data_IF_112109157212
#
_entry.id   IF_112109157212
#
_cell.length_a   1.000
_cell.length_b   1.000
_cell.length_c   1.000
_cell.angle_alpha   90.00
_cell.angle_beta   90.00
_cell.angle_gamma   90.00
#
_symmetry.space_group_name_H-M   'P 1'
#
loop_
_entity.id
_entity.type
_entity.pdbx_description
1 polymer ?
#
# COMPACT_ATOMS: atom_id res chain seq x y z
N UNK A 1 4.64 22.96 7.35
CA UNK A 1 5.10 21.90 5.88
C UNK A 1 4.12 22.37 5.12
N UNK A 2 4.14 22.25 3.85
CA UNK A 2 3.41 22.83 2.97
C UNK A 2 3.26 22.51 1.38
N UNK A 3 1.92 21.83 0.77
CA UNK A 3 2.04 21.31 -0.36
C UNK A 3 0.78 21.23 -1.03
N UNK A 4 1.07 21.34 -2.59
CA UNK A 4 -0.13 21.21 -3.71
C UNK A 4 -0.13 20.68 -4.18
N UNK A 5 -1.73 19.69 -4.88
CA UNK A 5 -1.53 18.44 -5.44
C UNK A 5 -3.12 18.53 -6.37
N UNK A 6 -2.86 17.98 -7.27
CA UNK A 6 -4.30 17.84 -8.33
C UNK A 6 -5.03 17.30 -7.10
N UNK A 7 -6.35 17.62 -7.10
CA UNK A 7 -7.86 16.67 -6.04
C UNK A 7 -7.98 15.43 -7.06
N UNK A 8 -7.42 14.86 -7.40
CA UNK A 8 -8.28 13.34 -8.11
C UNK A 8 -6.90 12.93 -7.56
N UNK A 9 -5.71 13.20 -8.29
CA UNK A 9 -4.60 12.15 -7.53
C UNK A 9 -4.42 12.14 -6.20
N UNK A 10 -4.79 13.31 -5.38
CA UNK A 10 -5.08 13.35 -4.13
C UNK A 10 -5.77 12.04 -3.59
N UNK A 11 -7.21 12.12 -3.96
CA UNK A 11 -8.03 10.95 -3.49
C UNK A 11 -7.52 9.61 -4.27
N UNK A 12 -7.16 9.95 -5.15
CA UNK A 12 -6.67 8.02 -5.84
C UNK A 12 -5.72 7.79 -4.50
N UNK A 13 -4.60 8.32 -4.34
CA UNK A 13 -3.40 7.93 -3.03
C UNK A 13 -4.30 8.06 -1.91
N UNK A 14 -5.09 8.75 -1.52
CA UNK A 14 -5.56 8.26 -0.07
C UNK A 14 -6.61 6.89 -0.23
N UNK A 15 -6.98 6.78 -0.72
CA UNK A 15 -8.08 5.34 -1.40
C UNK A 15 -7.18 4.42 -1.15
N UNK A 16 -5.96 4.47 -1.52
CA UNK A 16 -5.14 3.45 -1.98
C UNK A 16 -4.55 3.15 -0.18
N UNK A 17 -3.86 4.35 0.30
CA UNK A 17 -3.32 4.36 1.42
C UNK A 17 -3.99 4.12 2.86
N UNK A 18 -5.74 4.77 3.06
CA UNK A 18 -6.24 4.08 3.49
C UNK A 18 -7.07 2.59 3.96
N UNK A 19 -6.67 1.89 2.70
CA UNK A 19 -6.71 0.54 2.93
C UNK A 19 -5.97 -0.36 3.90
N UNK A 20 -4.65 0.23 4.29
CA UNK A 20 -4.27 -0.52 5.44
C UNK A 20 -4.10 0.63 6.37
N UNK A 21 -4.99 1.31 6.68
CA UNK A 21 -5.23 1.86 7.95
C UNK A 21 -6.16 1.44 8.82
N UNK A 22 -5.89 1.41 10.27
CA UNK A 22 -6.37 0.64 11.36
C UNK A 22 -7.49 1.24 11.28
N UNK A 23 -9.04 0.40 11.42
CA UNK A 23 -9.99 1.05 11.91
C UNK A 23 -10.45 1.17 13.34
N UNK A 24 -9.45 0.11 14.30
CA UNK A 24 -9.37 0.28 15.43
C UNK A 24 -8.47 -0.14 15.66
N UNK A 25 -7.59 0.73 17.08
CA UNK A 25 -6.19 0.34 17.04
C UNK A 25 -6.14 1.23 18.45
N UNK A 26 -4.98 -0.05 19.29
CA UNK A 26 -4.76 0.66 20.89
C UNK A 26 -3.67 1.82 20.22
N UNK A 27 -2.82 1.96 19.34
CA UNK A 27 -2.14 3.00 18.59
C UNK A 27 -3.23 3.82 18.13
N UNK A 28 -3.39 4.80 18.52
CA UNK A 28 -3.92 5.91 17.48
C UNK A 28 -4.21 6.69 16.30
N UNK A 29 -2.62 6.46 16.63
CA UNK A 29 -1.40 7.10 15.27
C UNK A 29 -1.97 6.09 14.34
N UNK A 30 -1.92 4.80 13.77
CA UNK A 30 -2.46 4.19 13.36
C UNK A 30 -3.83 3.63 12.26
N UNK A 31 -4.83 4.92 13.00
CA UNK A 31 -6.22 5.55 12.41
C UNK A 31 -5.46 6.60 11.71
N UNK A 32 -4.55 7.09 11.38
CA UNK A 32 -4.00 8.23 10.81
C UNK A 32 -3.36 7.46 9.12
N UNK A 33 -3.01 8.34 8.28
CA UNK A 33 -2.15 8.69 7.06
C UNK A 33 -0.96 9.68 7.37
N UNK A 34 0.22 8.62 7.67
CA UNK A 34 1.46 9.30 7.64
C UNK A 34 1.67 10.01 6.59
N UNK A 35 2.13 11.30 6.51
CA UNK A 35 2.17 12.08 5.28
C UNK A 35 3.40 13.04 5.78
N UNK A 36 4.16 12.53 4.54
CA UNK A 36 5.61 13.15 4.32
C UNK A 36 5.89 14.13 3.08
N UNK A 37 6.26 14.96 3.31
CA UNK A 37 6.12 15.82 2.12
C UNK A 37 7.81 16.37 1.77
N UNK A 38 7.99 16.13 0.56
CA UNK A 38 9.74 16.79 0.55
C UNK A 38 10.26 16.72 -1.44
N UNK A 39 10.44 15.72 -1.63
CA UNK A 39 10.83 15.58 -3.31
C UNK A 39 9.26 14.96 -3.85
N UNK A 40 8.28 15.25 -3.28
CA UNK A 40 7.08 15.07 -3.83
C UNK A 40 6.02 14.88 -2.29
N UNK A 41 4.75 14.52 -2.21
CA UNK A 41 4.17 13.64 -1.10
C UNK A 41 4.25 12.26 -1.05
N UNK A 42 4.22 12.01 -0.33
CA UNK A 42 4.31 10.44 0.53
C UNK A 42 3.17 9.98 1.68
N UNK A 43 1.90 8.93 1.26
CA UNK A 43 1.29 8.94 2.08
C UNK A 43 1.04 7.25 2.34
N UNK A 44 1.10 7.59 3.34
CA UNK A 44 1.37 6.13 4.06
C UNK A 44 0.43 5.40 5.12
N UNK A 45 -0.44 4.45 4.96
CA UNK A 45 -0.99 4.03 5.41
C UNK A 45 -0.28 2.64 6.37
N UNK A 46 -0.60 2.71 8.03
CA UNK A 46 0.13 0.85 8.43
C UNK A 46 -0.83 0.66 9.42
N UNK A 47 -0.76 -0.81 10.14
CA UNK A 47 -1.72 -1.35 10.57
C UNK A 47 -0.80 -2.45 10.99
N UNK A 48 0.74 -2.22 11.92
CA UNK A 48 1.59 -3.51 12.03
C UNK A 48 1.56 -4.50 11.20
N UNK A 49 0.64 -4.85 10.29
CA UNK A 49 0.92 -6.42 9.94
C UNK A 49 0.63 -5.99 8.34
N UNK A 50 0.55 -4.62 7.08
CA UNK A 50 0.53 -4.26 6.22
C UNK A 50 0.55 -2.80 6.07
N UNK A 51 1.23 -2.49 5.79
CA UNK A 51 1.72 -1.17 5.01
C UNK A 51 1.39 -0.97 3.51
N UNK A 52 1.52 0.47 3.18
CA UNK A 52 1.02 0.83 1.91
C UNK A 52 2.31 2.15 1.61
N UNK A 53 3.16 2.33 1.17
CA UNK A 53 3.51 4.06 0.53
C UNK A 53 2.90 4.23 -0.49
N UNK A 54 1.95 5.71 -0.82
CA UNK A 54 1.67 6.10 -2.38
C UNK A 54 2.60 7.12 -2.19
N UNK A 55 3.30 7.62 -3.58
CA UNK A 55 4.16 8.48 -4.15
C UNK A 55 2.49 9.30 -4.95
N UNK A 56 3.16 10.61 -4.74
CA UNK A 56 1.79 11.70 -5.23
C UNK A 56 2.73 12.73 -6.27
N UNK A 57 2.76 12.91 -7.47
CA UNK A 57 2.98 14.36 -7.79
C UNK A 57 2.81 15.35 -7.34
N UNK A 58 3.61 16.23 -6.76
CA UNK A 58 2.85 17.59 -5.44
C UNK A 58 4.04 18.56 -5.64
N UNK A 59 3.28 20.01 -6.02
CA UNK A 59 4.39 20.79 -5.33
C UNK A 59 4.81 21.22 -4.19
N UNK A 60 5.92 20.94 -3.73
CA UNK A 60 5.94 21.04 -1.95
C UNK A 60 7.10 22.35 -1.61
N UNK A 61 6.56 23.34 -1.93
CA UNK A 61 7.59 24.39 -1.09
C UNK A 61 8.16 24.38 0.26
N UNK A 62 7.17 23.96 1.03
CA UNK A 62 7.59 23.01 2.34
C UNK A 62 7.76 21.99 3.09
N UNK A 63 9.12 21.73 3.20
CA UNK A 63 8.74 20.37 3.81
C UNK A 63 8.37 19.89 5.28
N UNK A 64 8.13 19.05 5.45
CA UNK A 64 7.45 18.53 7.17
C UNK A 64 6.74 17.10 6.77
N UNK A 65 6.38 16.76 8.10
CA UNK A 65 5.95 15.11 8.29
C UNK A 65 4.58 15.49 9.30
N UNK A 66 3.26 15.12 9.25
CA UNK A 66 2.74 14.65 9.59
C UNK A 66 1.41 13.57 10.22
N UNK A 67 1.05 13.29 11.15
CA UNK A 67 -0.20 11.93 10.91
C UNK A 67 -1.36 12.88 10.89
N UNK A 68 -2.19 12.61 9.70
CA UNK A 68 -3.54 13.27 9.13
C UNK A 68 -4.47 12.00 9.31
N UNK A 69 -5.58 12.27 10.09
CA UNK A 69 -7.01 11.52 10.18
C UNK A 69 -7.20 11.46 9.29
N UNK A 70 -7.16 9.82 8.74
CA UNK A 70 -7.46 9.05 7.51
C UNK A 70 -8.92 9.46 6.88
N UNK A 71 -9.88 8.85 7.73
CA UNK A 71 -11.05 9.13 7.27
C UNK A 71 -11.76 10.42 7.06
N UNK A 72 -11.19 11.51 8.28
CA UNK A 72 -11.52 12.70 8.20
C UNK A 72 -11.21 13.31 6.73
N UNK A 73 -10.13 13.50 6.52
CA UNK A 73 -8.71 14.31 5.71
C UNK A 73 -9.65 13.77 4.54
N UNK A 74 -9.98 11.87 4.33
CA UNK A 74 -10.18 11.58 3.08
C UNK A 74 -11.18 12.12 1.84
N UNK A 75 -12.52 12.45 3.66
CA UNK A 75 -13.84 13.12 3.15
C UNK A 75 -14.21 14.14 2.80
N UNK A 76 -13.24 15.03 3.88
CA UNK A 76 -13.41 16.37 3.12
C UNK A 76 -12.20 16.50 2.08
N UNK A 77 -11.26 15.80 1.12
CA UNK A 77 -10.77 15.76 -0.19
C UNK A 77 -11.54 15.55 -1.27
N UNK A 78 -12.61 14.56 -1.05
CA UNK A 78 -13.38 13.78 -2.09
C UNK A 78 -14.32 14.80 -1.74
N UNK A 79 -14.75 15.82 -1.39
CA UNK A 79 -16.01 16.84 -1.31
C UNK A 79 -15.25 18.14 -2.11
N UNK A 80 -13.92 18.71 -1.76
CA UNK A 80 -13.41 19.57 -2.51
C UNK A 80 -14.06 19.64 -4.33
N UNK A 81 -14.18 21.04 -4.29
CA UNK A 81 -14.42 21.34 -5.92
C UNK A 81 -13.16 20.94 -7.08
N UNK A 82 -13.17 20.79 -8.00
CA UNK A 82 -12.16 19.97 -9.07
C UNK A 82 -11.15 20.85 -9.22
N UNK A 83 -9.50 20.43 -9.09
CA UNK A 83 -8.41 21.45 -8.90
C UNK A 83 -7.41 21.34 -8.36
N UNK A 84 -6.64 22.25 -7.96
CA UNK A 84 -5.41 21.98 -7.63
C UNK A 84 -6.01 22.20 -5.42
N UNK A 85 -5.53 21.31 -4.71
CA UNK A 85 -5.78 21.38 -3.56
C UNK A 85 -4.36 21.70 -2.71
N UNK A 86 -4.67 22.75 -2.29
CA UNK A 86 -3.40 23.50 -1.27
C UNK A 86 -3.69 22.79 0.41
N UNK A 87 -2.43 22.01 0.77
CA UNK A 87 -2.15 22.18 2.01
C UNK A 87 -1.30 22.73 2.80
N UNK A 88 -1.65 22.82 4.36
CA UNK A 88 -0.48 23.97 5.21
C UNK A 88 -0.67 23.35 6.29
N UNK A 89 0.42 22.84 7.05
CA UNK A 89 0.35 22.31 8.47
C UNK A 89 1.42 23.21 9.06
N UNK A 90 0.46 24.00 10.19
CA UNK A 90 1.57 25.04 11.30
C UNK A 90 2.27 23.88 12.27
N UNK A 91 3.32 24.41 12.94
CA UNK A 91 3.90 24.25 13.87
C UNK A 91 3.51 23.31 15.34
N UNK A 92 1.94 23.88 15.14
CA UNK A 92 0.93 22.85 16.23
C UNK A 92 -0.28 22.20 16.08
N UNK A 93 0.54 21.60 14.36
CA UNK A 93 -0.04 20.03 13.61
C UNK A 93 -1.82 20.74 13.53
N UNK A 94 -2.15 22.01 13.15
CA UNK A 94 -2.88 22.36 12.56
C UNK A 94 -3.46 22.67 11.55
N UNK A 95 -4.00 21.74 10.42
CA UNK A 95 -3.56 21.67 8.85
C UNK A 95 -4.74 22.73 8.08
N UNK A 96 -4.71 23.42 7.52
CA UNK A 96 -5.51 23.93 6.53
C UNK A 96 -5.53 23.64 5.53
N UNK A 97 -6.63 23.43 4.68
CA UNK A 97 -7.19 22.72 3.45
C UNK A 97 -7.77 23.70 2.96
N UNK A 98 -6.94 24.07 1.28
CA UNK A 98 -8.34 24.94 0.36
C UNK A 98 -8.35 24.44 -0.53
N UNK A 99 -9.49 24.73 -1.49
CA UNK A 99 -9.52 24.63 -3.00
C UNK A 99 -10.47 25.43 -3.68
N UNK A 100 -9.90 26.16 -4.33
CA UNK A 100 -11.10 27.04 -4.67
C UNK A 100 -11.80 28.21 -3.77
N UNK A 101 -12.62 28.09 -3.17
CA UNK A 101 -13.44 28.73 -1.95
C UNK A 101 -13.77 28.19 -1.35
N UNK A 102 -13.13 27.23 -0.71
CA UNK A 102 -13.24 25.69 -0.16
C UNK A 102 -12.07 25.76 0.86
N UNK A 103 -12.44 26.36 2.60
CA UNK A 103 -11.48 25.74 2.96
C UNK A 103 -11.76 25.38 4.36
N UNK A 104 -11.36 24.06 4.73
CA UNK A 104 -11.38 23.68 6.16
C UNK A 104 -10.42 23.61 7.39
N UNK A 105 -10.18 23.19 8.18
CA UNK A 105 -9.44 23.33 9.17
C UNK A 105 -9.47 21.85 10.19
N UNK A 106 -8.21 21.21 10.39
CA UNK A 106 -8.96 20.08 11.12
C UNK A 106 -7.56 20.19 12.24
N UNK A 107 -7.15 19.21 12.73
CA UNK A 107 -5.90 18.94 13.52
C UNK A 107 -4.94 17.47 12.74
N UNK A 108 -3.88 17.40 12.74
CA UNK A 108 -2.97 16.17 12.55
C UNK A 108 -2.61 16.08 13.93
N UNK A 109 -1.78 15.14 14.04
CA UNK A 109 -0.83 14.36 15.17
C UNK A 109 0.74 14.74 14.78
N UNK A 110 1.41 14.35 15.75
CA UNK A 110 3.00 13.97 15.79
C UNK A 110 3.24 12.82 14.82
N UNK A 111 4.06 13.07 14.17
CA UNK A 111 4.75 11.86 13.06
C UNK A 111 6.04 10.98 14.27
N UNK A 112 6.37 11.46 15.07
CA UNK A 112 7.60 10.56 16.14
C UNK A 112 7.02 9.36 16.47
N UNK A 113 5.41 9.18 17.13
CA UNK A 113 4.46 8.06 17.44
C UNK A 113 4.54 7.05 16.09
N UNK A 114 4.55 7.36 15.15
CA UNK A 114 4.16 6.56 13.95
C UNK A 114 5.20 5.75 13.90
N UNK A 115 4.71 4.28 13.91
CA UNK A 115 5.47 2.87 13.58
C UNK A 115 6.37 3.35 12.50
N UNK A 116 7.78 2.80 12.34
CA UNK A 116 8.53 3.03 11.18
C UNK A 116 8.05 1.62 10.13
N UNK A 117 7.72 1.43 8.94
CA UNK A 117 7.24 0.22 8.29
C UNK A 117 9.05 -0.42 7.69
N UNK A 118 8.62 -1.57 7.74
CA UNK A 118 9.77 -2.40 7.77
C UNK A 118 10.90 -1.91 6.30
N UNK A 119 12.09 -2.27 6.40
CA UNK A 119 12.48 -1.81 5.44
C UNK A 119 12.57 -3.15 4.66
N UNK A 120 12.60 -3.00 3.01
CA UNK A 120 12.57 -4.30 2.42
C UNK A 120 13.80 -3.87 0.99
N UNK A 121 14.32 -5.45 1.19
CA UNK A 121 15.77 -5.15 0.52
C UNK A 121 15.25 -5.03 -1.03
N UNK A 122 15.76 -3.83 -1.37
CA UNK A 122 15.16 -3.68 -2.95
C UNK A 122 15.83 -4.69 -4.00
N UNK A 123 16.79 -5.17 -3.72
CA UNK A 123 17.79 -5.87 -4.60
C UNK A 123 17.04 -7.61 -4.45
N UNK A 124 16.50 -7.90 -3.94
CA UNK A 124 15.75 -9.46 -3.79
C UNK A 124 14.61 -9.34 -3.99
N UNK A 125 14.20 -8.55 -4.79
CA UNK A 125 12.72 -8.40 -5.04
C UNK A 125 12.42 -8.95 -6.86
N UNK A 126 11.10 -9.87 -6.83
CA UNK A 126 10.70 -10.04 -8.22
C UNK A 126 10.09 -9.30 -8.63
N UNK A 127 10.14 -8.76 -9.78
CA UNK A 127 9.25 -8.01 -11.02
C UNK A 127 7.99 -8.83 -11.52
N UNK A 128 6.87 -8.91 -11.23
CA UNK A 128 5.42 -9.39 -12.41
C UNK A 128 4.94 -8.23 -12.76
N UNK A 129 4.54 -7.86 -13.90
CA UNK A 129 3.63 -7.23 -14.59
C UNK A 129 2.35 -7.18 -14.06
N UNK A 130 1.83 -6.19 -13.33
CA UNK A 130 0.72 -5.94 -12.60
C UNK A 130 -0.42 -6.80 -12.93
N UNK A 131 -0.63 -6.71 -14.76
CA UNK A 131 -2.28 -7.57 -15.29
C UNK A 131 -1.74 -8.63 -14.58
N UNK A 132 -0.70 -9.29 -14.50
CA UNK A 132 -0.33 -11.05 -14.56
C UNK A 132 -0.72 -11.01 -13.36
N UNK A 133 0.10 -10.27 -12.49
CA UNK A 133 -0.42 -10.32 -10.92
C UNK A 133 -1.87 -10.91 -10.35
N UNK A 134 -2.36 -9.79 -10.90
CA UNK A 134 -3.73 -9.39 -10.70
C UNK A 134 -4.79 -10.78 -11.50
N UNK A 135 -4.35 -11.32 -12.53
CA UNK A 135 -4.59 -12.16 -13.43
C UNK A 135 -4.52 -13.98 -12.23
N UNK A 136 -3.28 -14.00 -12.02
CA UNK A 136 -2.82 -14.74 -10.62
C UNK A 136 -3.54 -15.13 -9.75
N UNK A 137 -4.24 -13.76 -9.05
CA UNK A 137 -4.58 -13.30 -7.48
C UNK A 137 -5.99 -13.76 -8.13
N UNK A 138 -6.93 -13.53 -8.99
CA UNK A 138 -8.31 -13.71 -9.73
C UNK A 138 -8.49 -14.76 -9.91
N UNK A 139 -7.81 -15.98 -10.06
CA UNK A 139 -7.34 -16.96 -10.52
C UNK A 139 -7.11 -17.84 -9.36
N UNK A 140 -6.86 -17.42 -8.07
CA UNK A 140 -6.55 -18.23 -6.96
C UNK A 140 -7.19 -18.32 -5.49
N UNK A 141 -7.85 -16.83 -5.17
CA UNK A 141 -8.14 -16.29 -4.28
C UNK A 141 -9.13 -16.82 -4.06
N UNK A 142 -10.12 -17.22 -4.50
CA UNK A 142 -11.50 -17.70 -4.21
C UNK A 142 -11.60 -18.89 -3.39
N UNK A 143 -10.77 -19.83 -3.62
CA UNK A 143 -9.83 -21.11 -3.02
C UNK A 143 -9.41 -20.96 -1.69
N UNK A 144 -8.97 -19.60 -0.96
CA UNK A 144 -8.62 -19.10 0.32
C UNK A 144 -9.64 -19.72 1.31
N UNK A 145 -9.22 -20.29 2.39
CA UNK A 145 -10.14 -20.52 3.50
C UNK A 145 -10.70 -19.16 4.40
N UNK A 146 -11.67 -19.39 4.97
CA UNK A 146 -11.90 -18.34 6.12
C UNK A 146 -11.78 -18.69 7.39
N UNK A 147 -11.31 -19.59 7.43
CA UNK A 147 -10.83 -20.48 8.93
C UNK A 147 -9.80 -20.12 9.65
N UNK A 148 -10.07 -19.11 10.82
CA UNK A 148 -8.87 -18.80 11.04
C UNK A 148 -8.25 -20.39 12.32
N UNK A 149 -8.73 -21.59 11.98
CA UNK A 149 -8.18 -22.24 12.92
C UNK A 149 -7.48 -23.33 11.93
N UNK A 150 -6.82 -22.87 10.97
CA UNK A 150 -5.54 -23.10 10.25
C UNK A 150 -5.55 -22.16 9.67
N UNK A 151 -4.17 -20.82 10.04
CA UNK A 151 -3.71 -19.63 9.69
C UNK A 151 -3.38 -20.07 8.09
N UNK A 152 -2.57 -20.98 7.63
CA UNK A 152 -1.75 -21.34 6.42
C UNK A 152 -2.57 -21.36 5.31
N UNK A 153 -4.05 -21.81 5.49
CA UNK A 153 -5.26 -21.66 4.40
C UNK A 153 -5.70 -20.52 4.41
N UNK A 154 -5.53 -19.27 5.30
CA UNK A 154 -5.79 -18.02 4.88
C UNK A 154 -5.71 -16.56 3.56
N UNK A 155 -4.18 -17.83 3.28
CA UNK A 155 -3.81 -17.13 2.61
C UNK A 155 -3.24 -18.16 1.13
N UNK A 156 -2.38 -17.24 0.34
CA UNK A 156 -2.16 -17.91 -0.88
C UNK A 156 -0.88 -17.96 -1.01
N UNK A 157 -0.38 -18.94 -1.16
CA UNK A 157 1.21 -19.34 -1.26
C UNK A 157 1.94 -18.99 -2.73
N UNK A 158 2.52 -17.84 -2.52
CA UNK A 158 3.38 -17.64 -3.98
C UNK A 158 4.73 -18.14 -3.79
N UNK A 159 4.99 -19.30 -5.15
CA UNK A 159 6.40 -20.25 -5.02
C UNK A 159 6.92 -19.05 -6.19
N UNK A 160 7.80 -18.63 -5.88
CA UNK A 160 9.42 -18.33 -7.62
C UNK A 160 10.29 -19.32 -7.53
N UNK A 161 10.23 -19.82 -8.67
CA UNK A 161 11.40 -20.78 -9.60
C UNK A 161 12.36 -19.78 -10.51
N UNK A 162 13.05 -20.51 -11.08
CA UNK A 162 13.98 -20.57 -11.97
C UNK A 162 13.17 -19.95 -13.41
N UNK A 163 12.51 -20.55 -13.94
CA UNK A 163 11.72 -20.63 -14.62
C UNK A 163 10.63 -20.77 -14.62
N UNK A 164 9.64 -20.43 -13.47
CA UNK A 164 8.13 -20.18 -13.03
C UNK A 164 7.88 -19.68 -12.18
N UNK A 165 6.35 -18.58 -11.83
CA UNK A 165 5.81 -18.38 -10.79
C UNK A 165 4.32 -18.91 -11.00
N UNK A 166 4.68 -19.59 -9.43
CA UNK A 166 3.04 -20.17 -8.92
C UNK A 166 2.76 -19.90 -7.84
N UNK A 167 0.88 -19.41 -8.29
CA UNK A 167 0.34 -19.44 -6.83
C UNK A 167 -0.68 -20.01 -6.48
N UNK A 168 -0.60 -20.30 -5.28
CA UNK A 168 -1.90 -21.63 -4.60
C UNK A 168 -2.57 -21.32 -3.70
N UNK A 169 -3.67 -21.57 -3.77
CA UNK A 169 -4.61 -21.11 -2.63
C UNK A 169 -5.48 -23.16 -2.42
N UNK A 170 -5.95 -23.22 -1.24
CA UNK A 170 -6.16 -24.24 -0.95
C UNK A 170 -7.30 -24.16 0.71
N UNK A 171 -8.64 -24.32 0.40
CA UNK A 171 -9.60 -24.59 2.25
C UNK A 171 -9.67 -25.74 2.70
N UNK A 172 -9.33 -27.24 2.10
CA UNK A 172 -9.81 -28.59 2.26
C UNK A 172 -10.51 -29.01 1.58
N UNK A 173 -10.97 -28.44 0.63
CA UNK A 173 -12.24 -29.07 -0.41
C UNK A 173 -11.93 -28.90 -1.58
N UNK A 174 -11.27 -27.73 -1.97
CA UNK A 174 -10.72 -27.18 -3.18
C UNK A 174 -9.24 -26.87 -3.41
N UNK A 175 -8.66 -26.71 -4.76
CA UNK A 175 -7.37 -26.49 -4.45
C UNK A 175 -7.54 -25.80 -5.88
N UNK A 176 -6.88 -24.35 -5.73
CA UNK A 176 -6.91 -23.63 -7.33
C UNK A 176 -5.11 -23.21 -7.59
N UNK A 177 -4.46 -23.14 -8.80
CA UNK A 177 -3.27 -23.27 -8.84
C UNK A 177 -3.26 -22.61 -9.71
N UNK A 178 -2.21 -21.53 -10.23
CA UNK A 178 -2.14 -20.84 -11.25
C UNK A 178 -0.52 -20.48 -11.40
N UNK A 179 -0.24 -20.52 -12.57
CA UNK A 179 1.25 -20.65 -13.10
C UNK A 179 1.99 -19.65 -14.14
N UNK A 180 3.00 -18.77 -14.01
CA UNK A 180 3.23 -17.76 -14.79
C UNK A 180 4.67 -18.54 -15.85
N UNK A 181 5.04 -19.06 -16.56
CA UNK A 181 6.38 -19.19 -17.25
C UNK A 181 6.75 -17.60 -17.93
N UNK A 182 7.70 -17.72 -17.38
CA UNK A 182 8.92 -16.16 -17.40
C UNK A 182 9.35 -16.00 -19.14
N UNK A 183 8.74 -16.34 -19.89
CA UNK A 183 9.29 -16.45 -21.27
C UNK A 183 9.21 -15.27 -21.73
N UNK A 184 8.39 -14.02 -21.23
CA UNK A 184 7.77 -12.88 -21.54
C UNK A 184 8.38 -12.00 -20.85
N UNK A 185 9.32 -11.60 -19.86
CA UNK A 185 9.70 -11.12 -18.69
C UNK A 185 11.25 -11.12 -18.75
N UNK A 186 12.06 -9.90 -19.38
CA UNK A 186 13.41 -9.84 -18.66
C UNK A 186 13.18 -9.74 -16.81
N UNK A 187 14.15 -10.98 -16.54
CA UNK A 187 14.29 -10.99 -15.16
C UNK A 187 15.60 -9.97 -15.07
N UNK A 188 15.39 -9.00 -14.02
CA UNK A 188 16.89 -7.90 -14.10
C UNK A 188 17.86 -8.91 -14.00
N UNK A 189 19.14 -8.52 -14.62
CA UNK A 189 20.17 -9.26 -14.16
C UNK A 189 20.95 -8.71 -12.89
N UNK A 190 20.97 -10.06 -12.06
CA UNK A 190 21.93 -9.70 -10.79
C UNK A 190 20.33 -11.04 -9.78
N UNK A 191 19.42 -11.24 -10.36
CA UNK A 191 18.88 -12.29 -9.72
C UNK A 191 19.43 -13.79 -9.91
N UNK A 192 20.28 -14.26 -9.48
CA UNK A 192 20.34 -15.81 -9.32
C UNK A 192 19.76 -16.33 -8.45
N UNK A 193 18.80 -16.99 -8.38
CA UNK A 193 18.59 -17.36 -7.06
C UNK A 193 19.16 -18.55 -6.82
N UNK A 194 19.80 -18.36 -5.58
CA UNK A 194 20.37 -19.27 -5.16
C UNK A 194 19.63 -20.89 -4.57
N UNK A 195 20.17 -21.88 -5.02
CA UNK A 195 19.06 -22.97 -5.39
C UNK A 195 18.11 -23.42 -4.60
N UNK A 196 17.33 -23.00 -5.07
CA UNK A 196 15.91 -23.32 -4.06
C UNK A 196 14.42 -22.45 -3.90
N UNK A 197 13.67 -23.25 -3.97
CA UNK A 197 12.01 -22.71 -4.40
C UNK A 197 12.22 -21.67 -3.02
N UNK A 198 11.75 -20.53 -3.25
CA UNK A 198 11.18 -19.49 -2.64
C UNK A 198 9.74 -19.31 -1.90
N UNK A 199 9.74 -19.32 -0.98
CA UNK A 199 7.84 -19.61 -0.89
C UNK A 199 7.71 -18.58 0.20
N UNK A 200 6.68 -17.73 -0.22
CA UNK A 200 6.10 -16.69 0.27
C UNK A 200 4.48 -16.87 0.89
N UNK A 201 4.00 -16.77 2.01
CA UNK A 201 2.57 -16.66 2.29
C UNK A 201 2.03 -15.41 2.10
N UNK A 202 0.91 -15.04 1.23
CA UNK A 202 0.51 -14.01 0.91
C UNK A 202 -0.61 -14.21 1.38
N UNK A 203 -1.55 -12.78 2.60
CA UNK A 203 -2.65 -13.00 3.03
C UNK A 203 -3.41 -12.36 2.49
N UNK A 204 -5.02 -12.81 2.21
CA UNK A 204 -6.09 -12.45 1.48
C UNK A 204 -6.16 -10.62 1.27
N UNK A 205 -5.90 -10.06 2.46
CA UNK A 205 -6.02 -8.73 2.86
C UNK A 205 -4.88 -8.48 1.35
N UNK A 206 -3.85 -8.98 1.84
CA UNK A 206 -3.18 -7.78 0.67
C UNK A 206 -3.31 -8.09 -0.65
N UNK A 207 -3.94 -9.43 -1.22
CA UNK A 207 -4.37 -9.43 -2.32
C UNK A 207 -5.35 -8.27 -2.95
N UNK A 208 -6.43 -8.35 -2.49
CA UNK A 208 -7.22 -7.45 -2.97
C UNK A 208 -6.69 -5.61 -2.94
N UNK A 209 -5.94 -5.28 -2.12
CA UNK A 209 -4.93 -4.12 -2.44
C UNK A 209 -4.59 -4.15 -3.44
N UNK A 210 -3.59 -4.82 -4.57
CA UNK A 210 -2.87 -4.58 -5.53
C UNK A 210 -3.65 -4.84 -6.93
N UNK A 211 -5.19 -4.20 -6.96
CA UNK A 211 -6.15 -4.39 -8.13
C UNK A 211 -5.71 -2.57 -8.31
N UNK A 212 -4.89 -1.66 -7.85
CA UNK A 212 -5.20 -0.48 -8.41
C UNK A 212 -3.31 0.01 -8.75
N UNK A 213 -3.18 0.12 -9.83
CA UNK A 213 -1.65 0.79 -10.14
C UNK A 213 -0.62 0.62 -9.71
N UNK A 214 -0.54 0.12 -8.48
CA UNK A 214 1.00 0.26 -8.06
C UNK A 214 1.97 -0.61 -8.26
N UNK A 215 3.18 -0.29 -8.15
CA UNK A 215 4.38 -1.30 -8.62
C UNK A 215 4.24 -2.30 -6.98
N UNK A 216 4.25 -3.49 -6.73
CA UNK A 216 4.31 -4.18 -5.70
C UNK A 216 5.36 -4.51 -5.51
N UNK A 217 6.23 -4.30 -4.24
CA UNK A 217 6.98 -5.40 -3.64
C UNK A 217 6.53 -5.95 -2.72
N UNK A 218 7.61 -7.24 -2.87
CA UNK A 218 6.79 -8.61 -1.83
C UNK A 218 8.38 -9.46 -1.34
N UNK A 219 8.27 -8.87 0.09
CA UNK A 219 9.13 -9.14 0.77
C UNK A 219 8.42 -10.25 1.50
N UNK A 220 10.06 -11.32 1.82
CA UNK A 220 9.63 -12.07 3.15
C UNK A 220 10.06 -11.98 4.45
N UNK A 221 8.82 -11.77 4.94
CA UNK A 221 8.67 -11.72 6.26
C UNK A 221 8.95 -13.26 6.81
N UNK A 222 9.78 -13.49 7.57
CA UNK A 222 10.44 -14.56 8.40
C UNK A 222 9.39 -14.83 9.56
#
# INVERSE_FOLDING_TARGET
MRFTCEKDLLVSALSIASRTVAQKSTLQVLEGIYCKAGHGLYLTGYNLETGITVHVDASVPEDGECILPARLFFDIVRRLPDGEVVVVVDENYKVSIRAQRASFTISASDPEDYPELPDVESNKGVSIPQRELRDMIGGTIFSVSENQGRPIHTGCLFEVADDSISMVAVDGYRLARRTLQPSTYPTRRGFTPKSGRRRCSITTFWMRALSLGSKVRLSETV
#
